data_IF_608594596126
#
_entry.id   IF_608594596126
#
_cell.length_a   1.000
_cell.length_b   1.000
_cell.length_c   1.000
_cell.angle_alpha   90.00
_cell.angle_beta   90.00
_cell.angle_gamma   90.00
#
_symmetry.space_group_name_H-M   'P 1'
#
loop_
_entity.id
_entity.type
_entity.pdbx_description
1 polymer ?
#
# COMPACT_ATOMS: atom_id res chain seq x y z
N UNK A 1 34.03 36.78 -13.85
CA UNK A 1 34.85 35.31 -13.87
C UNK A 1 33.20 34.38 -13.67
N UNK A 2 33.43 33.16 -14.10
CA UNK A 2 32.21 32.33 -13.94
C UNK A 2 33.18 31.25 -13.12
N UNK A 3 32.76 31.41 -11.84
CA UNK A 3 32.85 30.28 -10.77
C UNK A 3 32.49 28.53 -11.12
N UNK A 4 33.23 27.96 -10.57
CA UNK A 4 32.47 26.22 -11.09
C UNK A 4 32.79 25.74 -9.20
N UNK A 5 31.92 24.97 -9.28
CA UNK A 5 31.73 23.61 -8.18
C UNK A 5 31.98 22.32 -8.81
N UNK A 6 31.54 21.25 -7.69
CA UNK A 6 31.09 20.20 -8.18
C UNK A 6 29.80 19.89 -7.68
N UNK A 7 29.18 19.20 -8.65
CA UNK A 7 27.78 18.30 -7.79
C UNK A 7 28.33 17.10 -6.85
N UNK A 8 27.17 16.84 -6.02
CA UNK A 8 27.29 15.87 -5.11
C UNK A 8 27.76 14.46 -5.94
N UNK A 9 27.03 14.51 -7.22
CA UNK A 9 27.50 13.26 -7.96
C UNK A 9 28.90 13.37 -8.71
N UNK A 10 29.64 14.28 -8.76
CA UNK A 10 30.43 14.39 -9.40
C UNK A 10 30.93 15.43 -10.42
N UNK A 11 29.85 15.95 -11.10
CA UNK A 11 29.70 16.70 -12.16
C UNK A 11 29.95 18.36 -11.71
N UNK A 12 30.81 18.98 -12.82
CA UNK A 12 31.47 20.07 -12.64
C UNK A 12 29.84 21.05 -13.34
N UNK A 13 29.56 22.30 -11.94
CA UNK A 13 28.50 22.74 -12.17
C UNK A 13 28.81 24.45 -11.69
N UNK A 14 27.96 25.24 -12.46
CA UNK A 14 28.31 26.45 -12.32
C UNK A 14 28.09 26.88 -10.37
N UNK A 15 29.01 27.93 -9.35
CA UNK A 15 28.89 27.95 -8.11
C UNK A 15 27.66 28.27 -7.49
N UNK A 16 26.82 28.93 -8.33
CA UNK A 16 25.32 29.05 -8.05
C UNK A 16 24.06 28.06 -8.37
N UNK A 17 24.56 27.02 -8.72
CA UNK A 17 23.60 25.99 -8.99
C UNK A 17 23.92 25.18 -7.84
N UNK A 18 23.27 24.94 -7.08
CA UNK A 18 22.92 23.50 -5.89
C UNK A 18 23.07 21.98 -6.42
N UNK A 19 22.83 22.01 -7.55
CA UNK A 19 22.93 20.37 -8.04
C UNK A 19 23.20 20.49 -9.73
N UNK A 20 23.44 19.46 -10.08
CA UNK A 20 23.00 19.05 -11.65
C UNK A 20 22.07 19.16 -12.15
N UNK A 21 21.74 19.33 -13.69
CA UNK A 21 20.28 18.66 -14.07
C UNK A 21 20.17 17.16 -14.31
N UNK A 22 20.33 16.17 -13.78
CA UNK A 22 20.24 15.20 -13.40
C UNK A 22 19.74 14.89 -11.92
N UNK A 23 20.78 15.54 -10.88
CA UNK A 23 20.66 15.24 -9.49
C UNK A 23 19.30 16.22 -8.81
N UNK A 24 18.76 16.80 -9.89
CA UNK A 24 17.28 17.96 -9.96
C UNK A 24 16.52 17.08 -10.27
N UNK A 25 16.61 16.61 -11.80
CA UNK A 25 15.73 15.65 -11.91
C UNK A 25 14.88 14.28 -11.05
N UNK A 26 16.48 13.68 -10.81
CA UNK A 26 16.26 12.52 -9.34
C UNK A 26 15.87 12.83 -8.23
N UNK A 27 16.22 14.22 -7.82
CA UNK A 27 15.58 14.85 -6.31
C UNK A 27 13.97 14.98 -6.95
N UNK A 28 13.80 15.37 -7.61
CA UNK A 28 11.87 15.85 -8.41
C UNK A 28 11.27 13.76 -7.97
N UNK A 29 12.16 12.72 -9.08
CA UNK A 29 11.42 11.98 -8.98
C UNK A 29 11.41 11.26 -7.42
N UNK A 30 12.07 11.16 -6.91
CA UNK A 30 12.29 10.63 -5.48
C UNK A 30 10.85 10.84 -4.44
N UNK A 31 11.17 12.66 -4.49
CA UNK A 31 10.36 13.20 -4.11
C UNK A 31 8.74 12.80 -4.45
N UNK A 32 8.24 12.62 -5.77
CA UNK A 32 6.97 12.06 -6.58
C UNK A 32 6.76 10.90 -5.66
N UNK A 33 7.97 10.00 -5.93
CA UNK A 33 8.06 8.82 -5.23
C UNK A 33 7.32 8.56 -3.84
N UNK A 34 8.42 9.43 -3.34
CA UNK A 34 7.63 9.32 -2.12
C UNK A 34 6.36 10.10 -1.81
N UNK A 35 5.79 11.30 -2.08
CA UNK A 35 4.53 11.49 -2.31
C UNK A 35 3.55 10.50 -2.33
N UNK A 36 3.43 9.52 -3.59
CA UNK A 36 2.56 9.05 -4.26
C UNK A 36 2.84 7.87 -3.35
N UNK A 37 3.43 7.16 -2.42
CA UNK A 37 3.93 5.95 -2.00
C UNK A 37 3.04 6.35 -0.19
N UNK A 38 3.44 7.57 -0.23
CA UNK A 38 2.78 8.05 1.34
C UNK A 38 0.65 7.93 1.02
N UNK A 39 1.00 9.06 0.03
CA UNK A 39 -0.33 9.02 -0.56
C UNK A 39 -1.76 7.66 -0.33
N UNK A 40 -0.79 6.77 -1.23
CA UNK A 40 -1.67 5.40 -1.14
C UNK A 40 -1.62 4.19 0.09
N UNK A 41 -1.00 4.62 1.05
CA UNK A 41 -1.12 4.07 2.21
C UNK A 41 -1.87 5.04 3.17
N UNK A 42 -2.35 6.05 2.70
CA UNK A 42 -3.00 6.67 3.61
C UNK A 42 -4.59 6.46 2.45
N UNK A 43 -4.42 6.35 1.39
CA UNK A 43 -5.57 6.15 0.56
C UNK A 43 -6.38 4.75 1.14
N UNK A 44 -5.36 3.73 1.46
CA UNK A 44 -5.69 2.52 1.61
C UNK A 44 -6.14 2.51 3.27
N UNK A 45 -5.37 3.35 4.12
CA UNK A 45 -5.82 3.32 5.70
C UNK A 45 -7.58 4.23 5.77
N UNK A 46 -7.37 5.36 5.38
CA UNK A 46 -8.99 5.67 4.90
C UNK A 46 -10.58 5.13 4.74
N UNK A 47 -9.84 4.58 3.67
CA UNK A 47 -10.79 3.24 3.34
C UNK A 47 -11.68 2.98 4.59
N UNK A 48 -10.37 1.93 5.17
CA UNK A 48 -10.60 1.16 6.46
C UNK A 48 -11.26 1.47 7.31
N UNK A 49 -11.21 2.63 7.92
CA UNK A 49 -11.72 3.97 8.67
C UNK A 49 -12.93 4.49 8.26
N UNK A 50 -13.52 3.80 6.70
CA UNK A 50 -14.75 4.43 6.31
C UNK A 50 -15.98 3.74 7.31
N UNK A 51 -17.43 4.69 7.11
CA UNK A 51 -18.35 3.97 7.53
C UNK A 51 -18.58 3.17 7.45
N UNK A 52 -18.71 2.90 6.06
CA UNK A 52 -19.45 1.76 4.96
C UNK A 52 -18.45 0.70 4.77
N UNK A 53 -17.59 0.63 4.89
CA UNK A 53 -16.54 -0.76 5.40
C UNK A 53 -16.78 -0.88 6.85
N UNK A 54 -16.66 -0.25 7.94
CA UNK A 54 -17.20 -0.45 9.69
C UNK A 54 -18.32 -1.10 9.51
N UNK A 55 -19.72 -0.90 8.88
CA UNK A 55 -20.86 -1.44 8.71
C UNK A 55 -21.00 -2.73 8.34
N UNK A 56 -20.57 -2.80 6.56
CA UNK A 56 -20.47 -4.24 6.16
C UNK A 56 -19.40 -4.85 6.93
N UNK A 57 -18.38 -4.71 7.45
CA UNK A 57 -17.37 -5.64 7.78
C UNK A 57 -18.61 -6.13 9.11
N UNK A 58 -18.62 -5.59 9.87
CA UNK A 58 -19.67 -6.05 11.35
C UNK A 58 -20.73 -6.87 11.39
N UNK A 59 -21.54 -6.41 9.96
CA UNK A 59 -22.79 -7.32 9.71
C UNK A 59 -22.17 -8.38 9.03
N UNK A 60 -20.93 -8.37 7.68
CA UNK A 60 -20.53 -9.65 7.36
C UNK A 60 -19.85 -10.65 8.28
N UNK A 61 -18.73 -10.23 9.34
CA UNK A 61 -18.29 -11.29 10.44
C UNK A 61 -20.12 -11.99 11.36
N UNK A 62 -20.69 -10.66 11.78
CA UNK A 62 -22.10 -11.46 12.50
C UNK A 62 -22.52 -13.25 11.71
N UNK A 63 -22.86 -12.89 10.21
CA UNK A 63 -23.27 -13.52 9.47
C UNK A 63 -22.57 -14.92 9.29
N UNK A 64 -21.31 -14.39 9.30
CA UNK A 64 -19.93 -15.39 8.95
C UNK A 64 -19.16 -15.79 9.93
N UNK A 65 -19.46 -16.16 11.20
CA UNK A 65 -18.45 -16.14 12.26
C UNK A 65 -17.38 -17.17 12.76
N UNK A 66 -17.38 -18.12 11.56
CA UNK A 66 -16.30 -19.40 11.26
C UNK A 66 -15.60 -18.62 10.29
N UNK A 67 -14.13 -19.52 9.97
CA UNK A 67 -13.41 -18.57 9.02
C UNK A 67 -13.44 -19.93 8.30
N UNK A 68 -13.64 -19.01 6.54
CA UNK A 68 -13.96 -19.87 5.37
C UNK A 68 -12.90 -21.07 5.30
N UNK A 69 -11.96 -20.99 6.07
CA UNK A 69 -10.12 -21.79 5.60
C UNK A 69 -10.74 -23.14 6.60
N UNK A 70 -10.53 -22.80 7.88
CA UNK A 70 -10.84 -23.95 8.46
C UNK A 70 -11.70 -24.48 9.46
N UNK A 71 -13.02 -23.14 9.81
CA UNK A 71 -13.91 -23.61 10.45
C UNK A 71 -14.11 -22.69 11.98
N UNK A 72 -12.74 -22.56 12.25
CA UNK A 72 -13.08 -22.21 13.65
C UNK A 72 -13.42 -20.53 13.62
N UNK A 73 -13.68 -20.16 14.96
CA UNK A 73 -13.95 -18.88 15.07
C UNK A 73 -12.95 -17.50 14.15
N UNK A 74 -13.79 -16.43 13.27
CA UNK A 74 -13.18 -16.20 12.77
C UNK A 74 -12.89 -14.14 13.60
N UNK A 75 -12.12 -13.65 13.10
CA UNK A 75 -11.55 -12.68 13.51
C UNK A 75 -11.67 -11.20 12.84
N UNK A 76 -11.72 -12.03 11.89
CA UNK A 76 -10.78 -10.42 10.84
C UNK A 76 -11.87 -10.78 9.11
N UNK A 77 -12.71 -10.21 8.74
CA UNK A 77 -13.11 -9.70 7.68
C UNK A 77 -12.16 -9.40 6.20
N UNK A 78 -11.71 -10.04 5.47
CA UNK A 78 -10.50 -9.74 4.76
C UNK A 78 -10.84 -9.92 3.10
N UNK A 79 -10.27 -9.63 2.38
CA UNK A 79 -10.84 -9.58 0.73
C UNK A 79 -9.91 -10.62 0.38
N UNK A 80 -11.23 -11.40 -0.51
CA UNK A 80 -10.57 -12.72 -1.44
C UNK A 80 -9.58 -11.86 -2.50
N UNK A 81 -9.56 -11.28 -3.14
CA UNK A 81 -8.73 -10.68 -3.86
C UNK A 81 -8.84 -8.94 -3.37
N UNK A 82 -7.17 -9.37 -3.12
CA UNK A 82 -6.83 -7.63 -2.49
C UNK A 82 -7.43 -6.56 -3.36
N UNK A 83 -7.35 -5.22 -2.45
CA UNK A 83 -7.83 -4.02 -3.15
C UNK A 83 -6.59 -3.59 -3.58
N UNK A 84 -5.41 -4.20 -3.27
CA UNK A 84 -4.05 -3.31 -4.10
C UNK A 84 -4.13 -4.61 -5.46
N UNK A 85 -4.77 -5.46 -5.45
CA UNK A 85 -4.69 -6.34 -6.92
C UNK A 85 -5.92 -5.66 -7.67
N UNK A 86 -6.98 -4.76 -7.91
CA UNK A 86 -7.95 -4.46 -8.15
C UNK A 86 -9.13 -4.92 -7.33
N UNK A 87 -8.93 -5.35 -6.15
CA UNK A 87 -10.07 -6.18 -5.74
C UNK A 87 -11.18 -5.43 -5.26
N UNK A 88 -12.57 -5.34 -5.56
CA UNK A 88 -13.74 -5.04 -5.34
C UNK A 88 -13.43 -4.63 -3.65
N UNK A 89 -14.07 -3.27 -3.42
CA UNK A 89 -13.91 -2.58 -1.81
C UNK A 89 -14.97 -3.21 -1.08
N UNK A 90 -16.13 -3.10 -1.35
CA UNK A 90 -17.39 -3.28 -0.82
C UNK A 90 -18.02 -4.11 -0.93
N UNK A 91 -17.53 -5.18 -2.48
CA UNK A 91 -18.13 -6.25 -2.52
C UNK A 91 -18.09 -7.62 -1.59
N UNK A 92 -19.50 -7.91 -1.47
CA UNK A 92 -19.82 -9.11 -0.49
C UNK A 92 -19.00 -10.17 -0.78
N UNK A 93 -19.04 -10.74 -2.19
CA UNK A 93 -18.46 -12.10 -2.73
C UNK A 93 -17.43 -11.81 -2.56
N UNK A 94 -16.34 -10.50 -3.10
CA UNK A 94 -15.07 -10.22 -2.38
C UNK A 94 -14.84 -9.98 -0.93
N UNK A 95 -15.17 -10.64 -0.02
CA UNK A 95 -15.05 -10.52 1.30
C UNK A 95 -14.81 -12.21 1.99
N UNK A 96 -14.26 -12.38 3.15
CA UNK A 96 -14.08 -13.80 3.49
C UNK A 96 -13.63 -13.42 5.15
N UNK A 97 -14.53 -14.15 5.71
CA UNK A 97 -14.23 -14.30 7.43
C UNK A 97 -12.62 -14.92 7.40
N UNK A 98 -11.97 -14.35 8.76
CA UNK A 98 -10.72 -15.46 8.54
C UNK A 98 -10.66 -15.31 9.89
N UNK A 99 -9.96 -16.73 10.43
CA UNK A 99 -9.35 -16.60 11.58
C UNK A 99 -7.47 -16.03 11.68
N UNK A 100 -7.06 -15.20 12.84
CA UNK A 100 -5.80 -14.94 12.56
C UNK A 100 -4.68 -15.75 12.03
N UNK A 101 -4.56 -16.73 11.95
CA UNK A 101 -3.63 -17.80 11.78
C UNK A 101 -3.88 -17.80 9.86
N UNK A 102 -4.85 -18.20 9.71
CA UNK A 102 -5.26 -18.54 8.02
C UNK A 102 -4.99 -17.06 7.49
N UNK A 103 -5.51 -15.70 8.09
CA UNK A 103 -5.27 -14.48 7.54
C UNK A 103 -3.77 -14.13 7.35
N UNK A 104 -3.02 -14.37 8.33
CA UNK A 104 -1.48 -14.22 8.13
C UNK A 104 -0.84 -14.86 7.41
N UNK A 105 -1.23 -16.46 7.13
CA UNK A 105 -0.63 -17.36 5.75
C UNK A 105 -0.96 -16.48 4.94
N UNK A 106 -2.44 -16.37 4.55
CA UNK A 106 -2.64 -15.41 3.39
C UNK A 106 -1.81 -14.03 2.95
N UNK A 107 -1.80 -13.08 4.24
CA UNK A 107 -0.76 -12.30 3.92
C UNK A 107 0.43 -12.69 3.39
N UNK A 108 0.89 -13.69 4.09
CA UNK A 108 2.54 -14.21 3.42
C UNK A 108 2.62 -14.52 2.14
N UNK A 109 1.42 -14.76 1.45
CA UNK A 109 1.07 -15.69 0.40
C UNK A 109 1.39 -14.59 -0.82
N UNK A 110 0.34 -13.74 -0.75
CA UNK A 110 0.69 -12.21 -1.45
C UNK A 110 1.38 -11.21 -1.31
N UNK A 111 2.68 -11.63 -0.06
CA UNK A 111 3.52 -11.07 -0.32
C UNK A 111 4.64 -11.72 -1.54
N UNK A 112 4.46 -12.64 -1.25
CA UNK A 112 5.21 -13.43 -2.25
C UNK A 112 4.81 -13.27 -3.52
N UNK A 113 3.82 -12.90 -4.01
CA UNK A 113 3.03 -12.79 -5.51
C UNK A 113 3.52 -11.77 -5.85
N UNK A 114 4.04 -10.84 -5.47
CA UNK A 114 4.47 -9.56 -5.74
C UNK A 114 5.69 -9.25 -6.41
N UNK A 115 6.49 -9.94 -6.03
CA UNK A 115 7.77 -10.01 -6.75
C UNK A 115 8.28 -11.14 -7.36
N UNK A 116 7.61 -11.36 -8.16
CA UNK A 116 8.15 -12.81 -9.20
C UNK A 116 8.13 -12.55 -10.52
#
# INVERSE_FOLDING_TARGET
MNTYKFCKCGKKILSHLSKCSECKITTVRNQNKHYDAFKRDRDSSSFYHSVEWKKLRSSFINDNPFCFKCGRFAKIVDHVIPIRQGGEKLNVTNLQSLCMTCHNKKTKEELKGVGG
#
